data_IF_169843444194
#
_entry.id   IF_169843444194
#
_cell.length_a   1.000
_cell.length_b   1.000
_cell.length_c   1.000
_cell.angle_alpha   90.00
_cell.angle_beta   90.00
_cell.angle_gamma   90.00
#
_symmetry.space_group_name_H-M   'P 1'
#
loop_
_entity.id
_entity.type
_entity.pdbx_description
1 polymer ?
#
# COMPACT_ATOMS: atom_id res chain seq x y z
N UNK A 1 52.03 -51.90 26.91
CA UNK A 1 53.75 -51.57 26.96
C UNK A 1 53.75 -50.48 26.38
N UNK A 2 53.88 -49.24 26.64
CA UNK A 2 54.29 -48.57 28.10
C UNK A 2 53.55 -46.90 27.39
N UNK A 3 52.97 -46.20 28.60
CA UNK A 3 52.87 -45.00 29.11
C UNK A 3 54.41 -43.71 28.87
N UNK A 4 54.27 -43.14 28.50
CA UNK A 4 54.83 -41.75 29.48
C UNK A 4 54.86 -40.38 29.33
N UNK A 5 54.02 -39.44 30.08
CA UNK A 5 53.79 -38.10 30.13
C UNK A 5 54.67 -37.25 30.49
N UNK A 6 54.89 -36.36 30.21
CA UNK A 6 54.99 -35.04 30.93
C UNK A 6 54.34 -33.79 31.15
N UNK A 7 53.58 -33.33 31.94
CA UNK A 7 52.91 -32.31 31.78
C UNK A 7 54.20 -31.04 33.07
N UNK A 8 54.16 -29.76 32.55
CA UNK A 8 54.98 -28.61 33.49
C UNK A 8 54.46 -27.59 32.66
N UNK A 9 53.22 -26.73 33.37
CA UNK A 9 53.48 -26.02 34.45
C UNK A 9 54.09 -24.53 34.62
N UNK A 10 53.16 -23.60 33.71
CA UNK A 10 53.20 -22.35 34.04
C UNK A 10 53.86 -21.81 35.86
N UNK A 11 54.68 -20.66 35.30
CA UNK A 11 54.14 -19.65 36.62
C UNK A 11 53.79 -18.59 35.89
N UNK A 12 52.81 -17.73 36.76
CA UNK A 12 52.02 -16.85 36.66
C UNK A 12 53.02 -15.29 36.92
N UNK A 13 53.33 -14.12 36.63
CA UNK A 13 52.73 -12.74 37.56
C UNK A 13 52.41 -11.63 36.45
N UNK A 14 51.44 -11.04 36.47
CA UNK A 14 51.44 -9.47 36.75
C UNK A 14 51.61 -8.47 35.41
N UNK A 15 51.17 -7.56 34.93
CA UNK A 15 49.56 -7.07 35.20
C UNK A 15 49.50 -6.00 34.18
N UNK A 16 48.89 -5.67 33.44
CA UNK A 16 48.36 -4.16 33.42
C UNK A 16 46.57 -4.34 33.00
N UNK A 17 46.07 -3.95 33.71
CA UNK A 17 44.52 -3.46 33.90
C UNK A 17 44.21 -2.35 32.50
N UNK A 18 43.80 -2.69 31.43
CA UNK A 18 42.76 -1.61 30.62
C UNK A 18 41.35 -1.87 30.69
N UNK A 19 40.81 -1.52 31.39
CA UNK A 19 39.32 -1.17 31.25
C UNK A 19 38.17 -1.33 30.06
N UNK A 20 37.95 -2.83 29.90
CA UNK A 20 36.66 -2.77 29.03
C UNK A 20 35.81 -1.84 28.71
N UNK A 21 36.10 -0.79 28.47
CA UNK A 21 34.93 0.04 28.51
C UNK A 21 33.85 -0.29 27.54
N UNK A 22 32.68 -0.90 28.32
CA UNK A 22 31.29 -1.71 27.45
C UNK A 22 30.62 0.19 26.64
N UNK A 23 31.19 0.08 25.60
CA UNK A 23 30.86 0.92 24.51
C UNK A 23 29.74 0.20 24.20
N UNK A 24 28.61 0.52 24.43
CA UNK A 24 27.34 0.29 24.29
C UNK A 24 27.25 1.04 23.29
N UNK A 25 27.76 0.75 21.99
CA UNK A 25 27.86 1.36 20.61
C UNK A 25 26.34 0.71 20.54
N UNK A 26 25.58 2.13 19.95
CA UNK A 26 24.17 2.24 19.44
C UNK A 26 24.94 1.89 17.57
N UNK A 27 24.60 0.74 17.06
CA UNK A 27 24.80 0.19 16.14
C UNK A 27 23.55 1.33 15.34
N UNK A 28 23.94 2.00 14.59
CA UNK A 28 23.47 2.77 13.85
C UNK A 28 22.83 2.22 12.79
N UNK A 29 21.83 1.34 12.30
CA UNK A 29 21.55 1.00 11.32
C UNK A 29 21.81 1.65 9.91
N UNK A 30 22.68 2.47 9.81
CA UNK A 30 23.19 2.88 8.59
C UNK A 30 23.60 2.61 7.25
N UNK A 31 24.53 1.26 7.09
CA UNK A 31 25.10 1.07 6.29
C UNK A 31 24.11 -0.07 4.93
N UNK A 32 22.87 -0.24 5.53
CA UNK A 32 22.23 -1.05 4.50
C UNK A 32 22.13 0.14 3.26
N UNK A 33 22.79 -0.43 2.11
CA UNK A 33 22.84 0.07 0.69
C UNK A 33 21.08 -0.18 0.07
N UNK A 34 19.69 0.70 0.40
CA UNK A 34 18.91 0.74 -0.29
C UNK A 34 18.81 0.47 -1.53
N UNK A 35 18.91 -0.61 -2.55
CA UNK A 35 18.29 -0.20 -3.83
C UNK A 35 17.36 0.31 -4.04
N UNK A 36 16.86 1.56 -4.58
CA UNK A 36 15.87 2.42 -4.92
C UNK A 36 15.13 1.82 -6.24
N UNK A 37 15.59 0.74 -6.80
CA UNK A 37 15.44 0.45 -8.26
C UNK A 37 14.68 -1.35 -7.70
N UNK A 38 14.39 -1.75 -6.85
CA UNK A 38 14.61 -2.85 -6.17
C UNK A 38 13.05 -2.57 -5.18
N UNK A 39 11.78 -2.62 -6.21
CA UNK A 39 10.76 -2.79 -5.44
C UNK A 39 10.04 -3.47 -4.36
N UNK A 40 10.69 -4.76 -4.66
CA UNK A 40 10.67 -5.93 -3.44
C UNK A 40 11.05 -5.46 -2.04
N UNK A 41 12.45 -5.00 -2.31
CA UNK A 41 13.23 -4.17 -0.76
C UNK A 41 12.40 -3.34 -0.71
N UNK A 42 12.21 -1.78 -1.47
CA UNK A 42 11.25 -0.44 -0.99
C UNK A 42 10.12 -1.36 -0.17
N UNK A 43 9.43 -2.26 -0.79
CA UNK A 43 7.82 -2.13 -0.55
C UNK A 43 8.56 -2.54 1.65
N UNK A 44 9.32 -3.40 1.55
CA UNK A 44 9.79 -3.41 3.03
C UNK A 44 9.68 -2.50 4.48
N UNK A 45 10.18 -1.31 3.58
CA UNK A 45 10.90 -0.02 4.00
C UNK A 45 9.64 1.45 3.84
N UNK A 46 9.25 1.55 2.40
CA UNK A 46 8.45 2.67 1.68
C UNK A 46 6.97 2.37 1.99
N UNK A 47 6.47 1.22 2.39
CA UNK A 47 5.08 0.98 2.65
C UNK A 47 4.36 2.15 3.49
N UNK A 48 2.96 2.25 3.26
CA UNK A 48 2.42 3.20 4.32
C UNK A 48 1.76 2.48 5.51
N UNK A 49 2.17 2.74 6.93
CA UNK A 49 2.67 2.47 8.00
C UNK A 49 1.65 1.46 8.78
N UNK A 50 0.40 1.02 8.10
CA UNK A 50 -0.23 0.00 8.20
C UNK A 50 -0.76 -0.56 6.76
N UNK A 51 0.36 -0.91 6.22
CA UNK A 51 -0.18 -1.89 4.80
C UNK A 51 1.01 -2.82 4.76
N UNK A 52 0.98 -3.95 5.28
CA UNK A 52 2.38 -5.03 5.17
C UNK A 52 1.82 -5.92 3.95
N UNK A 53 2.80 -6.35 3.53
CA UNK A 53 3.37 -7.10 2.35
C UNK A 53 2.51 -8.07 2.57
N UNK A 54 1.28 -8.96 2.21
CA UNK A 54 0.56 -10.33 1.87
C UNK A 54 1.20 -11.13 1.34
N UNK A 55 1.28 -12.46 1.59
CA UNK A 55 1.36 -13.78 0.59
C UNK A 55 0.06 -13.81 -0.51
N UNK A 56 0.65 -14.01 -1.62
CA UNK A 56 -0.24 -14.11 -3.17
C UNK A 56 -1.49 -12.79 -3.09
N UNK A 57 -1.07 -11.44 -2.98
CA UNK A 57 -1.24 -10.23 -2.91
C UNK A 57 -2.72 -9.91 -4.23
N UNK A 58 -2.01 -10.51 -5.31
CA UNK A 58 -2.93 -10.64 -6.66
C UNK A 58 -3.59 -11.05 -6.25
N UNK A 59 -3.74 -12.67 -5.68
CA UNK A 59 -4.92 -13.34 -6.15
C UNK A 59 -6.16 -12.91 -4.81
N UNK A 60 -5.88 -12.11 -3.70
CA UNK A 60 -6.62 -11.74 -2.87
C UNK A 60 -7.10 -10.42 -3.40
N UNK A 61 -6.73 -9.69 -4.14
CA UNK A 61 -6.85 -8.25 -4.74
C UNK A 61 -8.42 -8.96 -6.39
N UNK A 62 -7.49 -9.83 -6.82
CA UNK A 62 -8.90 -10.80 -7.70
C UNK A 62 -10.09 -10.77 -6.87
N UNK A 63 -9.77 -11.41 -5.90
CA UNK A 63 -11.35 -11.83 -5.12
C UNK A 63 -12.18 -10.38 -5.02
N UNK A 64 -11.13 -9.59 -4.20
CA UNK A 64 -11.66 -8.47 -3.70
C UNK A 64 -13.03 -8.08 -4.82
N UNK A 65 -12.30 -7.87 -5.91
CA UNK A 65 -12.42 -7.50 -6.87
C UNK A 65 -13.96 -8.07 -7.69
N UNK A 66 -14.08 -9.42 -7.50
CA UNK A 66 -15.18 -10.08 -7.89
C UNK A 66 -16.27 -9.78 -6.94
N UNK A 67 -15.84 -9.55 -5.45
CA UNK A 67 -16.71 -9.81 -4.50
C UNK A 67 -17.45 -8.01 -4.43
N UNK A 68 -16.64 -7.18 -4.75
CA UNK A 68 -16.89 -4.97 -5.48
C UNK A 68 -18.05 -5.98 -6.58
N UNK A 69 -17.56 -6.49 -7.46
CA UNK A 69 -19.13 -6.49 -8.74
C UNK A 69 -19.74 -7.15 -8.65
N UNK A 70 -19.67 -8.39 -7.07
CA UNK A 70 -20.99 -8.94 -7.29
C UNK A 70 -22.33 -7.73 -6.53
N UNK A 71 -21.11 -7.37 -5.03
CA UNK A 71 -22.18 -6.39 -4.23
C UNK A 71 -22.86 -5.09 -5.51
N UNK A 72 -21.84 -4.63 -6.12
CA UNK A 72 -22.34 -3.25 -7.10
C UNK A 72 -23.82 -3.52 -7.87
N UNK A 73 -24.11 -5.18 -8.08
CA UNK A 73 -25.71 -5.41 -8.66
C UNK A 73 -26.33 -4.79 -8.11
N UNK A 74 -26.60 -4.66 -6.70
CA UNK A 74 -27.96 -3.68 -6.37
C UNK A 74 -27.67 -2.43 -6.68
N UNK A 75 -26.97 -1.39 -7.23
CA UNK A 75 -27.08 -0.11 -7.77
C UNK A 75 -27.89 -0.74 -8.98
N UNK A 76 -28.99 0.03 -9.18
CA UNK A 76 -29.46 0.22 -11.00
C UNK A 76 -28.57 -0.02 -12.25
N UNK A 77 -28.53 -0.20 -13.17
CA UNK A 77 -27.51 0.20 -14.40
C UNK A 77 -27.92 1.35 -15.18
N UNK A 78 -28.66 2.13 -14.83
CA UNK A 78 -28.42 2.97 -15.00
C UNK A 78 -27.86 4.05 -14.67
N UNK A 79 -27.26 3.82 -13.34
CA UNK A 79 -26.62 4.42 -12.44
C UNK A 79 -25.29 4.64 -12.79
N UNK A 80 -24.88 6.26 -13.50
CA UNK A 80 -23.05 5.65 -13.36
C UNK A 80 -22.19 5.74 -12.35
N UNK A 81 -22.84 5.83 -11.38
CA UNK A 81 -21.57 5.48 -10.13
C UNK A 81 -21.55 3.33 -10.47
N UNK A 82 -22.67 3.57 -10.94
CA UNK A 82 -22.15 1.50 -11.33
C UNK A 82 -21.74 1.40 -12.23
N UNK A 83 -21.57 2.05 -13.57
CA UNK A 83 -20.73 2.02 -14.86
C UNK A 83 -19.56 2.30 -14.87
N UNK A 84 -19.05 3.45 -13.79
CA UNK A 84 -17.71 3.35 -13.22
C UNK A 84 -17.65 2.63 -12.66
N UNK A 85 -17.82 1.74 -11.61
CA UNK A 85 -17.30 0.66 -10.95
C UNK A 85 -16.85 -0.13 -11.68
N UNK A 86 -17.91 -0.85 -12.51
CA UNK A 86 -17.49 -2.07 -13.26
C UNK A 86 -16.64 -1.85 -14.15
N UNK A 87 -16.46 -0.61 -15.07
CA UNK A 87 -15.55 -0.49 -16.16
C UNK A 87 -14.15 -0.20 -15.35
N UNK A 88 -13.77 0.56 -14.30
CA UNK A 88 -12.78 0.44 -13.36
C UNK A 88 -11.95 -1.42 -13.04
N UNK A 89 -13.43 -1.71 -11.97
CA UNK A 89 -13.00 -3.01 -11.81
C UNK A 89 -12.46 -4.71 -13.45
N UNK A 90 -13.45 -3.79 -14.07
CA UNK A 90 -12.94 -4.58 -15.37
C UNK A 90 -11.67 -4.14 -16.08
N UNK A 91 -11.34 -3.02 -15.95
CA UNK A 91 -9.57 -2.81 -16.30
C UNK A 91 -8.88 -3.01 -15.90
N UNK A 92 -8.73 -3.13 -14.24
CA UNK A 92 -8.36 -3.79 -13.15
C UNK A 92 -7.99 -5.12 -13.28
N UNK A 93 -9.16 -6.24 -13.57
CA UNK A 93 -9.06 -7.63 -13.74
C UNK A 93 -8.43 -7.62 -15.09
N UNK A 94 -8.61 -7.15 -16.23
CA UNK A 94 -7.58 -7.15 -17.39
C UNK A 94 -6.16 -7.18 -16.90
N UNK A 95 -5.75 -5.68 -16.37
CA UNK A 95 -3.95 -5.64 -15.71
C UNK A 95 -3.90 -7.20 -14.98
N UNK A 96 -4.56 -7.59 -14.32
CA UNK A 96 -3.96 -8.76 -13.83
C UNK A 96 -4.28 -9.93 -13.87
N UNK A 97 -4.87 -9.96 -15.45
CA UNK A 97 -4.62 -11.25 -16.07
C UNK A 97 -3.47 -11.52 -17.41
N UNK A 98 -3.24 -10.12 -17.81
CA UNK A 98 -2.26 -9.77 -18.66
C UNK A 98 -0.79 -9.91 -18.03
N UNK A 99 -0.67 -9.66 -16.60
CA UNK A 99 0.20 -9.77 -15.79
C UNK A 99 0.69 -10.98 -14.94
N UNK A 100 1.93 -11.51 -14.85
CA UNK A 100 2.27 -12.40 -14.22
C UNK A 100 2.61 -12.50 -12.59
N UNK A 101 3.01 -11.20 -12.69
CA UNK A 101 3.69 -10.72 -11.07
C UNK A 101 3.09 -9.40 -10.39
N UNK A 102 2.80 -9.28 -9.47
CA UNK A 102 2.20 -8.66 -8.59
C UNK A 102 3.15 -7.15 -8.72
N UNK A 103 4.39 -7.14 -8.48
CA UNK A 103 5.42 -5.98 -8.85
C UNK A 103 4.97 -5.22 -10.53
N UNK A 104 4.66 -6.13 -11.72
CA UNK A 104 4.41 -6.30 -12.88
C UNK A 104 2.78 -4.82 -13.12
N UNK A 105 1.60 -5.62 -12.27
CA UNK A 105 0.44 -5.17 -12.15
C UNK A 105 0.95 -3.86 -11.48
N UNK A 106 1.15 -4.23 -10.68
CA UNK A 106 1.55 -2.62 -9.55
C UNK A 106 2.67 -1.38 -10.40
N UNK A 107 3.40 -1.64 -11.73
CA UNK A 107 3.38 -1.02 -12.33
C UNK A 107 2.65 -0.30 -13.34
N UNK A 108 1.99 -1.14 -13.85
CA UNK A 108 0.54 -0.56 -14.77
C UNK A 108 -0.52 0.03 -14.41
N UNK A 109 -0.79 -0.26 -13.09
CA UNK A 109 -1.84 0.66 -11.99
C UNK A 109 -1.13 1.84 -11.77
N UNK A 110 0.08 1.91 -11.27
CA UNK A 110 0.52 2.90 -10.79
C UNK A 110 0.44 3.05 -9.10
N UNK A 111 0.29 1.62 -8.47
CA UNK A 111 -0.45 1.44 -7.15
C UNK A 111 -0.23 0.42 -6.34
N UNK A 112 0.01 0.25 -5.09
CA UNK A 112 -0.03 -1.03 -4.54
C UNK A 112 -0.70 -1.42 -4.29
N UNK A 113 -0.93 -3.24 -4.31
CA UNK A 113 -2.14 -3.98 -4.38
C UNK A 113 -2.63 -3.96 -3.02
N UNK A 114 -1.92 -3.39 -1.72
CA UNK A 114 -2.46 -3.51 -0.71
C UNK A 114 -3.16 -2.65 -0.54
N UNK A 115 -3.64 -1.17 -1.23
CA UNK A 115 -3.95 -0.16 -1.37
C UNK A 115 -5.50 -0.40 -1.93
N UNK A 116 -5.33 -0.81 -3.13
CA UNK A 116 -6.31 -1.05 -3.68
C UNK A 116 -7.11 -2.31 -3.12
N UNK A 117 -6.32 -3.20 -2.37
CA UNK A 117 -7.54 -4.21 -1.94
C UNK A 117 -8.26 -3.24 -0.84
N UNK A 118 -7.90 -2.50 0.10
CA UNK A 118 -8.37 -1.76 1.20
C UNK A 118 -9.29 -0.66 0.41
N UNK A 119 -9.23 -0.13 -0.91
CA UNK A 119 -10.15 1.10 -1.49
C UNK A 119 -11.11 -0.13 -1.79
N UNK A 120 -11.16 -1.79 -2.57
CA UNK A 120 -12.62 -1.94 -2.60
C UNK A 120 -13.29 -2.50 -1.39
N UNK A 121 -12.44 -3.00 -0.39
CA UNK A 121 -13.43 -2.57 1.14
C UNK A 121 -13.94 -1.65 1.38
N UNK A 122 -13.63 -0.06 1.32
CA UNK A 122 -14.00 0.87 1.48
C UNK A 122 -15.25 1.17 0.91
N UNK A 123 -15.03 0.54 -0.57
CA UNK A 123 -16.22 0.84 -1.49
C UNK A 123 -17.00 -0.12 -1.50
N UNK A 124 -17.19 -1.31 -1.09
CA UNK A 124 -17.90 -2.37 -0.09
C UNK A 124 -18.87 -1.74 0.91
N UNK A 125 -17.95 -0.79 2.15
CA UNK A 125 -18.54 -0.35 2.95
C UNK A 125 -19.22 0.84 2.82
N UNK A 126 -18.84 1.50 1.52
CA UNK A 126 -19.54 2.80 0.71
C UNK A 126 -21.06 2.05 0.37
N UNK A 127 -21.03 0.99 -0.28
CA UNK A 127 -22.49 0.54 -0.72
C UNK A 127 -23.91 0.70 -0.09
N UNK A 128 -24.00 0.40 1.27
CA UNK A 128 -24.84 -0.01 2.01
C UNK A 128 -25.48 1.45 2.41
N UNK A 129 -24.42 2.48 2.40
CA UNK A 129 -25.30 4.39 2.58
C UNK A 129 -25.18 4.58 1.28
N UNK A 130 -24.91 4.14 0.45
CA UNK A 130 -25.22 4.68 -1.45
C UNK A 130 -26.46 4.14 -1.43
N UNK A 131 -26.62 3.01 -0.80
CA UNK A 131 -27.92 2.32 -1.19
C UNK A 131 -29.35 2.88 -0.28
N UNK A 132 -28.97 3.46 0.80
CA UNK A 132 -30.00 4.14 1.74
C UNK A 132 -30.05 5.44 1.10
N UNK A 133 -29.21 6.35 0.39
CA UNK A 133 -29.32 7.71 -0.11
C UNK A 133 -29.49 7.89 -1.50
N UNK A 134 -29.35 6.85 -2.36
CA UNK A 134 -29.89 6.97 -3.68
C UNK A 134 -29.69 8.05 -4.41
N UNK A 135 -28.26 8.52 -4.36
CA UNK A 135 -27.71 9.97 -4.95
C UNK A 135 -28.23 9.58 -6.79
N UNK A 136 -28.25 8.63 -7.36
CA UNK A 136 -28.79 8.52 -8.82
C UNK A 136 -30.22 9.33 -8.91
N UNK A 137 -30.69 9.03 -7.96
CA UNK A 137 -32.22 9.41 -7.82
C UNK A 137 -32.30 11.27 -8.48
N UNK A 138 -32.26 11.78 -8.74
CA UNK A 138 -31.73 13.44 -9.56
C UNK A 138 -33.18 13.05 -10.30
N UNK A 139 -34.07 14.57 -9.88
CA UNK A 139 -35.37 15.43 -10.13
C UNK A 139 -35.17 15.39 -11.36
N UNK A 140 -35.46 15.01 -12.78
CA UNK A 140 -35.59 16.46 -13.86
C UNK A 140 -35.64 17.56 -13.74
N UNK A 141 -36.49 18.21 -12.77
CA UNK A 141 -36.90 19.48 -12.51
C UNK A 141 -34.95 20.29 -11.96
N UNK A 142 -34.09 19.13 -11.50
CA UNK A 142 -33.31 19.84 -10.51
C UNK A 142 -32.47 20.25 -11.80
N UNK A 143 -32.09 21.89 -11.43
CA UNK A 143 -31.33 22.58 -12.15
C UNK A 143 -30.03 22.48 -11.24
N UNK A 144 -28.44 22.54 -12.13
CA UNK A 144 -27.30 22.15 -11.13
C UNK A 144 -26.79 23.60 -11.34
N UNK A 145 -27.01 24.76 -10.07
CA UNK A 145 -26.16 26.09 -10.25
C UNK A 145 -24.95 25.79 -10.78
N UNK A 146 -24.12 26.09 -11.85
CA UNK A 146 -23.07 26.76 -12.43
C UNK A 146 -23.25 27.77 -11.79
N UNK A 147 -21.54 28.03 -10.95
CA UNK A 147 -20.17 29.16 -10.43
C UNK A 147 -19.80 29.60 -11.69
N UNK A 148 -19.88 30.46 -12.57
CA UNK A 148 -18.10 30.85 -12.74
C UNK A 148 -17.72 31.82 -12.10
N UNK A 149 -16.39 31.53 -11.86
CA UNK A 149 -15.31 32.04 -11.24
C UNK A 149 -14.76 33.03 -12.03
N UNK A 150 -14.77 34.80 -11.57
CA UNK A 150 -14.77 35.85 -12.03
C UNK A 150 -13.16 36.48 -11.00
N UNK A 151 -11.86 36.02 -12.01
CA UNK A 151 -10.89 36.84 -10.65
C UNK A 151 -11.47 38.15 -10.07
N UNK A 152 -10.94 38.65 -8.94
CA UNK A 152 -10.57 39.67 -7.97
C UNK A 152 -10.32 40.90 -8.59
N UNK A 153 -9.53 41.28 -9.46
CA UNK A 153 -9.09 41.98 -10.18
C UNK A 153 -10.49 42.85 -11.07
N UNK A 154 -11.01 42.21 -11.71
CA UNK A 154 -12.43 42.41 -12.32
C UNK A 154 -13.54 43.40 -11.88
N UNK A 155 -13.58 43.29 -10.82
CA UNK A 155 -14.18 43.60 -9.59
C UNK A 155 -13.80 44.41 -9.03
N UNK A 156 -12.56 44.35 -8.97
CA UNK A 156 -11.72 45.40 -7.72
C UNK A 156 -11.39 46.49 -8.49
N UNK A 157 -11.02 46.33 -9.73
CA UNK A 157 -10.25 47.78 -10.95
C UNK A 157 -11.49 48.95 -11.20
N UNK A 158 -12.70 48.04 -11.09
CA UNK A 158 -13.93 49.17 -11.40
C UNK A 158 -14.15 49.99 -10.32
N UNK A 159 -13.52 50.20 -9.46
CA UNK A 159 -13.52 51.56 -8.28
C UNK A 159 -13.14 52.67 -9.01
#
# INVERSE_FOLDING_TARGET
>A
MLRHTVFRLNPCVQQATLSSAITRGFKAVADVEIDFNNRAVLKKYVGVDHLYKEQATKAKFIMSINSLLEAVKAVPKTAEYRKAIEATCQYRLRVCGENNSDAAVEEVLDAHLEELIVENKEELRLLPVLLDSKPWEVSSEYNVPVFDYVDASTILDKK
#
